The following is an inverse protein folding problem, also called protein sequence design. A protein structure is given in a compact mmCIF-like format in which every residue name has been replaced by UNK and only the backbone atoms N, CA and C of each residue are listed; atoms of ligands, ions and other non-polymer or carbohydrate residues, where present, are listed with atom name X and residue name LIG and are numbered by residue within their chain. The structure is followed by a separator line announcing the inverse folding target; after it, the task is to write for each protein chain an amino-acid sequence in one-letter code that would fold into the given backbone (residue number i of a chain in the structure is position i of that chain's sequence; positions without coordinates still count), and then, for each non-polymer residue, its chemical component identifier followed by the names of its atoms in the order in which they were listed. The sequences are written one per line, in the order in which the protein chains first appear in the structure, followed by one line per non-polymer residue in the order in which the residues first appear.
data_IF_936074306104
#
_entry.id   IF_936074306104
#
_cell.length_a   1.000
_cell.length_b   1.000
_cell.length_c   1.000
_cell.angle_alpha   90.00
_cell.angle_beta   90.00
_cell.angle_gamma   90.00
#
_symmetry.space_group_name_H-M   'P 1'
#
loop_
_entity.id
_entity.type
_entity.pdbx_description
1 polymer ?
#
# COMPACT_ATOMS: atom_id res chain seq x y z
N UNK A 1 -11.51 20.15 26.46
CA UNK A 1 -11.42 18.79 26.89
C UNK A 1 -10.12 18.34 26.31
N UNK A 2 -9.35 17.47 26.72
CA UNK A 2 -7.89 17.25 25.88
C UNK A 2 -8.15 16.31 24.76
N UNK A 3 -8.01 16.49 23.35
CA UNK A 3 -7.38 15.79 22.71
C UNK A 3 -7.09 14.31 22.93
N UNK A 4 -7.98 13.31 22.31
CA UNK A 4 -7.15 11.45 22.46
C UNK A 4 -5.92 11.86 22.05
N UNK A 5 -5.45 10.57 23.38
CA UNK A 5 -3.74 10.30 22.74
C UNK A 5 -4.02 9.43 21.67
N UNK A 6 -3.79 9.71 20.63
CA UNK A 6 -3.34 9.32 19.45
C UNK A 6 -2.38 7.75 19.18
N UNK A 7 -1.67 7.97 20.38
CA UNK A 7 -0.40 6.68 20.46
C UNK A 7 -1.34 5.24 21.06
N UNK A 8 -2.09 5.83 21.87
CA UNK A 8 -2.87 5.42 23.00
C UNK A 8 -3.76 4.04 22.02
N UNK A 9 -4.48 5.21 21.34
CA UNK A 9 -5.64 4.22 20.12
C UNK A 9 -4.38 3.14 19.09
N UNK A 10 -3.40 3.81 18.55
CA UNK A 10 -2.58 3.11 17.80
C UNK A 10 -2.08 1.92 18.09
N UNK A 11 -1.60 1.91 19.42
CA UNK A 11 -0.92 1.35 20.63
C UNK A 11 -1.81 -0.19 21.06
N UNK A 12 -3.03 0.48 21.56
CA UNK A 12 -4.55 -0.67 21.54
C UNK A 12 -5.09 -1.56 20.71
N UNK A 13 -4.75 -0.69 19.53
CA UNK A 13 -5.28 -1.71 17.95
C UNK A 13 -3.55 -2.48 17.81
N UNK A 14 -2.56 -2.30 17.91
CA UNK A 14 -1.20 -3.39 18.08
C UNK A 14 -1.12 -4.11 18.88
N UNK A 15 -1.91 -3.69 20.27
CA UNK A 15 -1.79 -4.93 21.36
C UNK A 15 -2.87 -5.81 20.56
N UNK A 16 -4.13 -5.37 20.36
CA UNK A 16 -5.23 -6.43 19.62
C UNK A 16 -4.64 -7.67 18.77
N UNK A 17 -4.08 -6.79 17.41
CA UNK A 17 -3.63 -7.49 16.66
C UNK A 17 -2.87 -8.53 16.84
N UNK A 18 -1.79 -8.76 17.88
CA UNK A 18 -0.98 -8.97 18.36
C UNK A 18 -1.56 -10.60 18.92
N UNK A 19 -2.20 -9.83 19.86
CA UNK A 19 -3.23 -11.16 20.51
C UNK A 19 -3.97 -11.98 19.63
N UNK A 20 -4.61 -11.83 18.12
CA UNK A 20 -5.15 -12.10 17.77
C UNK A 20 -4.77 -12.06 16.37
N UNK A 21 -2.71 -12.71 16.51
CA UNK A 21 -2.09 -13.29 15.37
C UNK A 21 -2.85 -14.62 14.61
N UNK A 22 -3.00 -15.26 15.15
CA UNK A 22 -3.23 -16.87 14.60
C UNK A 22 -4.70 -16.29 13.48
N UNK A 23 -5.04 -15.49 13.75
CA UNK A 23 -6.54 -14.91 12.51
C UNK A 23 -5.83 -14.25 10.91
N UNK A 24 -4.12 -14.07 11.03
CA UNK A 24 -3.67 -13.64 9.76
C UNK A 24 -2.64 -15.61 9.57
N UNK A 25 -2.85 -16.57 9.67
CA UNK A 25 -2.25 -17.94 9.43
C UNK A 25 -2.45 -18.22 8.26
N UNK A 26 -1.48 -18.86 7.49
CA UNK A 26 -1.98 -19.37 6.00
C UNK A 26 -2.17 -20.50 6.51
N UNK A 27 -3.49 -20.95 6.11
CA UNK A 27 -3.74 -22.67 6.21
C UNK A 27 -3.45 -23.20 4.63
N UNK A 28 -3.95 -24.37 4.84
CA UNK A 28 -3.82 -25.08 3.29
C UNK A 28 -4.30 -24.63 2.57
N UNK A 29 -5.78 -23.67 2.46
CA UNK A 29 -6.17 -23.14 1.29
C UNK A 29 -5.07 -21.93 0.61
N UNK A 30 -4.17 -21.09 1.29
CA UNK A 30 -3.28 -20.58 1.09
C UNK A 30 -2.75 -20.58 -0.78
N UNK A 31 -2.40 -22.13 -1.00
CA UNK A 31 -2.07 -22.72 -1.77
C UNK A 31 -3.22 -23.31 -3.23
N UNK A 32 -4.40 -23.69 -2.55
CA UNK A 32 -5.42 -24.34 -3.25
C UNK A 32 -5.88 -23.64 -4.35
N UNK A 33 -6.19 -24.08 -5.39
CA UNK A 33 -6.76 -23.01 -6.79
C UNK A 33 -7.82 -22.85 -6.42
N UNK A 34 -8.76 -23.26 -5.19
CA UNK A 34 -10.06 -22.58 -4.84
C UNK A 34 -9.63 -21.48 -3.69
N UNK A 35 -8.76 -21.48 -3.22
CA UNK A 35 -8.15 -21.07 -2.34
C UNK A 35 -8.89 -19.65 -2.06
N UNK A 36 -9.22 -18.70 -1.24
CA UNK A 36 -10.07 -17.02 -1.36
C UNK A 36 -8.50 -16.68 -0.96
N UNK A 37 -8.46 -15.52 -1.57
CA UNK A 37 -6.97 -14.78 -1.69
C UNK A 37 -7.45 -13.83 -0.88
N UNK A 38 -8.36 -13.17 -0.66
CA UNK A 38 -9.31 -12.23 0.33
C UNK A 38 -9.18 -12.93 1.60
N UNK A 39 -8.92 -14.24 2.13
CA UNK A 39 -9.73 -14.87 3.27
C UNK A 39 -8.15 -15.32 3.67
N UNK A 40 -7.07 -15.11 3.08
CA UNK A 40 -5.69 -15.32 3.12
C UNK A 40 -4.31 -14.85 2.99
N UNK A 41 -4.20 -14.41 1.62
CA UNK A 41 -2.63 -13.82 1.28
C UNK A 41 -3.18 -12.01 1.55
N UNK A 42 -4.67 -11.79 1.51
CA UNK A 42 -4.68 -10.26 1.65
C UNK A 42 -4.47 -9.89 3.09
N UNK A 43 -5.35 -10.24 4.33
CA UNK A 43 -4.87 -9.89 5.41
C UNK A 43 -3.45 -10.04 6.10
N UNK A 44 -2.93 -11.11 5.65
CA UNK A 44 -1.31 -11.00 5.62
C UNK A 44 -0.42 -9.98 5.01
N UNK A 45 -0.95 -9.70 4.39
CA UNK A 45 -0.51 -8.86 3.36
C UNK A 45 -0.93 -7.25 3.91
N UNK A 46 -1.89 -7.32 3.79
CA UNK A 46 -2.40 -5.51 5.06
C UNK A 46 -1.40 -5.21 5.78
N UNK A 47 -0.87 -6.74 6.64
CA UNK A 47 -0.40 -6.91 8.30
C UNK A 47 0.70 -6.33 8.23
N UNK A 48 1.56 -7.10 7.03
CA UNK A 48 3.12 -6.59 6.87
C UNK A 48 2.84 -5.31 6.55
N UNK A 49 2.08 -4.85 5.60
CA UNK A 49 2.45 -3.39 5.04
C UNK A 49 2.30 -2.51 6.15
N UNK A 50 1.11 -2.28 6.89
CA UNK A 50 0.84 -1.49 8.08
C UNK A 50 2.63 -1.52 9.02
N UNK A 51 2.72 -3.12 9.43
CA UNK A 51 4.03 -3.36 10.58
C UNK A 51 5.24 -2.53 9.79
N UNK A 52 5.21 -2.26 8.58
CA UNK A 52 6.11 -1.99 8.13
C UNK A 52 6.00 -0.07 8.16
N UNK A 53 5.06 0.42 7.56
CA UNK A 53 4.68 1.64 8.06
C UNK A 53 5.04 2.42 9.36
N UNK A 54 4.33 1.52 10.75
CA UNK A 54 4.68 1.48 11.89
C UNK A 54 6.06 1.72 12.63
N UNK A 55 6.52 0.71 11.78
CA UNK A 55 8.40 0.87 12.61
C UNK A 55 8.95 2.07 11.57
N UNK A 56 8.39 2.20 10.71
CA UNK A 56 8.75 3.68 10.15
C UNK A 56 8.82 4.97 11.09
N UNK A 57 7.91 4.70 11.65
CA UNK A 57 7.16 6.09 12.17
C UNK A 57 7.24 5.87 13.58
N UNK A 58 7.87 5.36 14.43
CA UNK A 58 7.62 4.67 15.87
C UNK A 58 9.36 4.35 16.55
N UNK A 59 9.56 4.78 17.51
CA UNK A 59 11.03 4.54 18.61
C UNK A 59 11.12 3.33 18.04
N UNK A 60 11.94 2.74 17.74
CA UNK A 60 12.76 1.37 18.13
C UNK A 60 12.47 0.88 19.60
N UNK A 61 12.26 1.76 20.55
CA UNK A 61 12.61 1.58 21.85
C UNK A 61 11.09 1.62 22.64
N UNK A 62 9.99 1.80 21.12
CA UNK A 62 8.54 2.06 21.34
C UNK A 62 8.09 0.63 21.80
N UNK A 63 6.70 0.60 22.58
CA UNK A 63 5.90 -0.89 22.97
C UNK A 63 5.37 -1.14 20.91
N UNK A 64 4.80 0.08 20.38
CA UNK A 64 4.37 -0.40 19.22
C UNK A 64 5.31 -0.66 18.04
N UNK A 65 6.50 -0.27 17.92
CA UNK A 65 8.18 -0.67 17.67
C UNK A 65 8.13 -2.38 17.26
N UNK A 66 8.68 -2.42 18.60
CA UNK A 66 8.36 -4.00 19.27
C UNK A 66 7.42 -4.95 18.24
N UNK A 67 6.27 -4.47 18.72
CA UNK A 67 4.52 -5.30 18.38
C UNK A 67 4.78 -5.52 17.34
N UNK A 68 4.86 -4.54 15.87
CA UNK A 68 5.06 -4.00 14.92
C UNK A 68 5.97 -5.27 14.16
N UNK A 69 6.92 -5.11 15.08
CA UNK A 69 8.27 -6.14 14.55
C UNK A 69 7.81 -7.66 14.71
N UNK A 70 7.01 -7.85 15.96
CA UNK A 70 6.61 -9.04 15.88
C UNK A 70 5.59 -9.48 15.18
N UNK A 71 5.13 -8.95 14.98
CA UNK A 71 4.12 -8.87 13.46
C UNK A 71 4.75 -9.36 11.95
N UNK A 72 5.49 -8.23 11.94
CA UNK A 72 5.57 -8.82 10.59
C UNK A 72 7.19 -9.75 10.74
N UNK A 73 7.71 -10.70 11.45
CA UNK A 73 8.36 -11.41 11.94
C UNK A 73 7.48 -12.44 11.81
N UNK A 74 6.55 -12.41 12.18
CA UNK A 74 5.29 -13.58 12.43
C UNK A 74 5.39 -13.91 10.60
N UNK A 75 4.14 -12.51 10.46
CA UNK A 75 3.76 -12.66 8.95
C UNK A 75 4.57 -13.05 8.01
N UNK A 76 6.21 -13.12 8.10
CA UNK A 76 7.08 -13.67 7.38
C UNK A 76 7.31 -15.06 7.19
N UNK A 77 7.14 -15.19 8.32
CA UNK A 77 7.10 -16.94 8.90
C UNK A 77 5.84 -18.13 8.27
N UNK A 78 4.78 -17.06 7.87
CA UNK A 78 3.86 -17.70 7.35
C UNK A 78 3.87 -18.10 5.77
N UNK A 79 4.79 -17.05 5.15
CA UNK A 79 5.11 -17.51 3.63
C UNK A 79 6.20 -18.53 3.83
N UNK A 80 6.49 -19.36 4.67
CA UNK A 80 7.92 -19.98 4.50
C UNK A 80 9.02 -19.19 4.21
N UNK A 81 9.20 -17.89 5.01
CA UNK A 81 10.20 -17.04 4.79
C UNK A 81 10.29 -16.53 3.44
N UNK A 82 9.65 -16.64 2.62
CA UNK A 82 9.45 -16.41 0.99
C UNK A 82 9.23 -17.35 0.41
N UNK A 83 9.57 -18.44 0.92
CA UNK A 83 9.11 -19.93 -0.10
C UNK A 83 8.12 -19.81 -0.88
N UNK A 84 6.75 -19.69 -0.19
CA UNK A 84 5.37 -19.72 -0.80
C UNK A 84 5.65 -18.89 -2.36
N UNK A 85 6.14 -17.64 -2.29
CA UNK A 85 5.77 -16.81 -3.54
C UNK A 85 5.99 -17.13 -4.71
N UNK A 86 7.45 -18.61 -5.02
CA UNK A 86 7.29 -18.66 -6.02
C UNK A 86 6.64 -19.47 -6.64
N UNK A 87 5.94 -20.54 -5.33
CA UNK A 87 4.96 -21.40 -5.97
C UNK A 87 3.55 -20.88 -6.08
N UNK A 88 3.33 -20.06 -5.51
CA UNK A 88 2.22 -19.29 -5.90
C UNK A 88 1.90 -18.63 -7.50
N UNK A 89 3.71 -18.13 -7.25
CA UNK A 89 3.53 -17.38 -8.87
C UNK A 89 3.47 -18.44 -10.11
N UNK A 90 4.19 -19.76 -9.69
CA UNK A 90 3.79 -20.90 -10.39
C UNK A 90 2.64 -21.23 -11.15
N UNK A 91 1.29 -20.96 -9.81
CA UNK A 91 0.50 -21.28 -9.62
C UNK A 91 -0.67 -20.63 -10.76
N UNK A 92 -0.38 -19.06 -10.19
CA UNK A 92 -0.80 -18.04 -11.31
C UNK A 92 0.15 -17.21 -11.24
N UNK A 93 0.37 -17.25 -12.80
CA UNK A 93 1.50 -16.37 -13.00
C UNK A 93 0.95 -15.04 -13.80
N UNK A 94 -0.17 -14.84 -13.92
CA UNK A 94 -0.51 -13.43 -13.94
C UNK A 94 -1.65 -12.64 -13.22
N UNK A 95 -1.46 -13.43 -12.12
CA UNK A 95 -1.97 -12.75 -10.94
C UNK A 95 -1.11 -11.66 -10.25
N UNK A 96 -1.68 -10.25 -10.10
CA UNK A 96 -0.28 -9.14 -9.40
C UNK A 96 -0.01 -8.99 -7.78
N UNK A 97 -1.20 -10.00 -7.22
CA UNK A 97 -1.32 -9.97 -5.89
C UNK A 97 -0.15 -10.65 -4.80
N UNK A 98 0.29 -11.35 -5.29
CA UNK A 98 2.01 -12.28 -4.68
C UNK A 98 3.13 -11.20 -4.66
N UNK A 99 2.84 -10.72 -5.80
CA UNK A 99 3.85 -9.26 -6.11
C UNK A 99 3.68 -8.18 -4.75
N UNK A 100 2.61 -7.37 -5.09
CA UNK A 100 2.20 -6.45 -3.75
C UNK A 100 2.20 -7.16 -2.54
N UNK A 101 1.79 -8.15 -2.13
CA UNK A 101 1.87 -8.72 -0.72
C UNK A 101 3.49 -8.98 -0.10
N UNK A 102 4.22 -9.06 -1.80
CA UNK A 102 5.83 -9.65 -1.27
C UNK A 102 6.40 -8.32 -0.94
N UNK A 103 6.14 -7.54 -1.81
CA UNK A 103 6.53 -5.65 -1.80
C UNK A 103 6.62 -5.15 -0.43
N UNK A 104 5.37 -5.61 0.35
CA UNK A 104 5.46 -5.65 1.83
C UNK A 104 7.14 -5.93 2.50
N UNK A 105 7.46 -6.82 2.76
CA UNK A 105 8.43 -7.58 2.75
C UNK A 105 9.97 -7.09 2.63
N UNK A 106 9.43 -6.78 1.30
CA UNK A 106 11.02 -6.37 0.51
C UNK A 106 11.34 -4.77 1.07
N UNK A 107 10.16 -4.05 1.23
CA UNK A 107 10.51 -2.66 1.86
C UNK A 107 10.49 -2.74 3.28
N UNK A 108 10.94 -4.00 3.51
CA UNK A 108 11.65 -5.11 5.53
C UNK A 108 13.04 -4.91 5.07
N UNK A 109 13.24 -4.80 4.03
CA UNK A 109 14.66 -5.67 3.62
C UNK A 109 14.55 -7.75 3.92
N UNK A 110 13.54 -8.06 3.95
CA UNK A 110 12.97 -8.96 3.94
C UNK A 110 12.83 -9.62 2.38
N UNK A 111 13.61 -10.43 2.49
CA UNK A 111 14.33 -10.32 0.60
C UNK A 111 14.44 -12.28 0.53
N UNK A 112 13.40 -12.56 -1.36
CA UNK A 112 13.76 -13.72 -1.33
C UNK A 112 14.02 -13.63 -3.16
N UNK A 113 15.79 -13.89 -3.10
CA UNK A 113 15.85 -14.06 -4.33
C UNK A 113 15.46 -14.78 -5.55
N UNK A 114 14.96 -15.55 -4.92
CA UNK A 114 14.67 -17.07 -5.86
C UNK A 114 13.12 -16.49 -6.75
N UNK A 115 12.30 -15.57 -5.89
CA UNK A 115 11.44 -15.34 -6.32
C UNK A 115 11.12 -14.16 -6.94
N UNK A 116 12.16 -13.13 -6.64
CA UNK A 116 13.05 -11.68 -7.92
C UNK A 116 12.77 -12.08 -8.37
N UNK A 117 14.10 -13.21 -8.65
CA UNK A 117 14.26 -13.57 -10.23
C UNK A 117 13.39 -14.31 -11.18
N UNK A 118 12.64 -14.81 -10.29
CA UNK A 118 11.29 -15.06 -11.40
C UNK A 118 10.31 -13.94 -11.50
N UNK A 119 10.14 -13.14 -10.78
CA UNK A 119 9.15 -12.02 -10.32
C UNK A 119 9.88 -11.08 -11.81
N UNK A 120 10.75 -10.98 -12.01
CA UNK A 120 11.92 -10.29 -12.93
C UNK A 120 11.14 -10.89 -14.26
N UNK A 121 11.47 -12.01 -14.65
CA UNK A 121 11.10 -12.81 -16.36
C UNK A 121 9.60 -12.10 -16.26
N UNK A 122 8.82 -12.72 -15.11
CA UNK A 122 7.13 -12.39 -15.45
C UNK A 122 7.05 -11.20 -16.00
N UNK A 123 7.59 -9.85 -15.00
CA UNK A 123 7.41 -8.68 -15.44
C UNK A 123 7.63 -8.24 -16.90
N UNK A 124 8.41 -8.68 -17.48
CA UNK A 124 9.46 -8.19 -18.56
C UNK A 124 7.85 -9.01 -19.59
N UNK A 125 6.97 -9.72 -19.26
CA UNK A 125 6.00 -10.39 -20.39
C UNK A 125 5.17 -9.27 -20.56
N UNK A 126 4.89 -9.43 -21.99
CA UNK A 126 3.85 -8.32 -22.54
C UNK A 126 2.47 -8.61 -21.74
N UNK A 127 2.27 -9.91 -21.24
CA UNK A 127 0.96 -10.58 -20.58
C UNK A 127 0.91 -9.72 -19.36
N UNK A 128 2.02 -9.72 -18.30
CA UNK A 128 2.11 -8.50 -17.67
C UNK A 128 1.75 -7.40 -17.77
N UNK A 129 2.56 -6.48 -18.40
CA UNK A 129 2.75 -5.23 -18.91
C UNK A 129 1.05 -4.29 -19.06
N UNK A 130 0.82 -5.61 -20.12
CA UNK A 130 -0.72 -5.17 -21.04
C UNK A 130 -1.74 -5.19 -19.85
N UNK A 131 -1.42 -6.12 -18.35
CA UNK A 131 -2.88 -6.94 -18.13
C UNK A 131 -3.90 -5.78 -17.56
N UNK A 132 -5.11 -5.78 -18.19
CA UNK A 132 -6.44 -5.51 -17.55
C UNK A 132 -6.86 -5.11 -15.80
N UNK A 133 -6.67 -3.68 -15.41
CA UNK A 133 -6.92 -3.77 -14.18
C UNK A 133 -7.28 -2.74 -13.81
N UNK A 134 -8.34 -2.06 -12.40
CA UNK A 134 -8.75 -0.93 -12.01
C UNK A 134 -7.46 -0.04 -12.34
N UNK A 135 -7.44 0.97 -12.26
CA UNK A 135 -6.94 2.06 -12.18
C UNK A 135 -5.85 2.36 -10.72
N UNK A 136 -6.68 2.37 -9.40
CA UNK A 136 -5.75 2.44 -8.53
C UNK A 136 -5.05 0.91 -8.30
N UNK A 137 -5.14 -0.13 -8.80
CA UNK A 137 -4.80 -1.47 -8.66
C UNK A 137 -3.39 -1.56 -9.69
N UNK A 138 -3.50 -0.92 -10.78
CA UNK A 138 -2.01 -0.13 -11.60
C UNK A 138 -1.37 0.67 -10.73
N UNK A 139 -1.64 1.49 -9.84
CA UNK A 139 -0.69 2.30 -9.09
C UNK A 139 -0.16 1.13 -7.87
N UNK A 140 -0.96 0.31 -7.35
CA UNK A 140 -0.46 -0.60 -6.41
C UNK A 140 0.57 -1.71 -6.98
N UNK A 141 0.96 -2.47 -8.19
CA UNK A 141 1.20 -3.30 -8.89
C UNK A 141 2.72 -2.31 -9.25
N UNK A 142 2.57 -0.74 -9.55
CA UNK A 142 3.82 -0.25 -9.95
C UNK A 142 4.83 0.23 -8.38
N UNK A 143 3.82 0.66 -7.67
CA UNK A 143 4.40 0.79 -6.17
C UNK A 143 5.38 -0.23 -5.69
N UNK A 144 4.82 -1.58 -6.14
CA UNK A 144 5.03 -2.96 -5.85
C UNK A 144 6.27 -3.51 -6.23
N UNK A 145 6.32 -3.30 -8.04
CA UNK A 145 7.47 -3.36 -8.55
C UNK A 145 8.59 -2.32 -8.07
N UNK A 146 8.80 -1.13 -7.88
CA UNK A 146 9.62 -0.50 -7.22
C UNK A 146 10.24 -1.12 -5.64
N UNK A 147 9.16 -1.14 -4.79
CA UNK A 147 9.68 -1.94 -3.67
C UNK A 147 10.56 -2.84 -3.71
N UNK A 148 9.96 -3.98 -4.73
CA UNK A 148 10.42 -5.18 -5.02
C UNK A 148 11.81 -5.36 -5.64
N UNK A 149 12.25 -4.14 -5.88
CA UNK A 149 13.52 -3.73 -6.72
C UNK A 149 13.52 -3.81 -8.18
N UNK A 150 12.25 -4.32 -8.83
CA UNK A 150 11.62 -4.07 -9.86
C UNK A 150 11.63 -3.10 -10.70
N UNK A 151 12.19 -2.67 -12.04
CA UNK A 151 12.07 -2.22 -13.08
C UNK A 151 10.34 -1.49 -13.48
N UNK A 152 10.07 -0.74 -13.05
CA UNK A 152 8.26 -0.29 -13.02
C UNK A 152 7.83 -0.69 -14.72
N UNK A 153 6.90 -1.18 -15.15
CA UNK A 153 6.54 -1.17 -16.22
C UNK A 153 5.54 -0.01 -16.72
N UNK A 154 4.95 0.81 -15.99
CA UNK A 154 4.31 2.06 -15.98
C UNK A 154 4.87 3.49 -15.49
N UNK A 155 4.31 4.35 -16.09
CA UNK A 155 4.69 5.65 -15.53
C UNK A 155 3.78 6.10 -13.95
N UNK A 156 3.87 6.47 -12.33
CA UNK A 156 2.78 6.26 -11.47
C UNK A 156 2.06 7.62 -11.86
N UNK A 157 2.52 8.93 -12.47
CA UNK A 157 2.09 10.26 -13.24
C UNK A 157 0.82 9.64 -14.05
N UNK A 158 1.10 8.75 -14.68
CA UNK A 158 -0.07 8.53 -15.89
C UNK A 158 -0.84 7.85 -15.62
N UNK A 159 -0.89 6.15 -14.74
CA UNK A 159 -1.65 5.29 -13.54
C UNK A 159 -2.90 6.31 -12.95
N UNK A 160 -2.51 7.45 -12.58
CA UNK A 160 -2.90 8.59 -11.23
C UNK A 160 -4.03 9.05 -12.48
N UNK A 161 -3.92 9.78 -13.61
CA UNK A 161 -4.58 10.27 -14.29
C UNK A 161 -6.24 9.04 -14.73
N UNK A 162 -5.83 8.00 -14.66
CA UNK A 162 -6.92 7.17 -15.02
C UNK A 162 -8.32 6.38 -13.35
N UNK A 163 -7.56 7.01 -12.72
CA UNK A 163 -8.15 7.27 -11.48
C UNK A 163 -9.14 8.36 -11.06
N UNK A 164 -10.55 7.58 -9.93
CA UNK A 164 -11.35 8.48 -10.12
C UNK A 164 -10.65 10.19 -9.18
N UNK A 165 -9.85 9.99 -8.50
CA UNK A 165 -9.15 10.91 -7.63
C UNK A 165 -8.21 11.78 -8.86
N UNK A 166 -7.95 11.38 -8.99
CA UNK A 166 -6.86 12.42 -10.72
C UNK A 166 -7.71 12.99 -11.27
N UNK A 167 -9.25 12.24 -11.71
CA UNK A 167 -9.99 13.24 -12.48
C UNK A 167 -10.33 14.42 -11.78
N UNK A 168 -10.88 14.48 -10.43
CA UNK A 168 -10.78 15.79 -9.43
C UNK A 168 -12.51 15.83 -9.34
N UNK A 169 -12.95 14.88 -9.44
CA UNK A 169 -14.83 14.67 -9.53
C UNK A 169 -15.75 15.66 -8.90
N UNK A 170 -16.46 15.99 -8.99
CA UNK A 170 -17.56 16.36 -8.17
C UNK A 170 -17.50 15.63 -6.44
N UNK A 171 -17.80 16.76 -5.90
CA UNK A 171 -17.11 16.06 -4.20
C UNK A 171 -18.18 15.32 -3.83
N UNK A 172 -19.65 15.55 -3.98
CA UNK A 172 -20.79 15.08 -3.54
C UNK A 172 -21.22 13.41 -4.69
N UNK A 173 -20.11 13.06 -5.36
CA UNK A 173 -19.72 11.98 -5.94
C UNK A 173 -19.07 10.75 -4.98
N UNK A 174 -19.00 10.93 -3.62
CA UNK A 174 -18.50 10.41 -2.77
C UNK A 174 -19.14 9.63 -2.31
N UNK A 175 -18.67 7.66 -2.66
CA UNK A 175 -19.37 6.75 -2.04
C UNK A 175 -18.22 5.68 -1.73
N UNK A 176 -19.13 5.06 -0.78
CA UNK A 176 -17.93 3.88 0.29
C UNK A 176 -16.60 3.77 -0.79
N UNK A 177 -17.17 3.02 -1.98
CA UNK A 177 -16.20 2.30 -3.14
C UNK A 177 -14.91 3.74 -3.66
N UNK A 178 -15.43 4.47 -4.06
CA UNK A 178 -14.99 5.80 -4.45
C UNK A 178 -13.77 5.93 -2.92
N UNK A 179 -14.17 6.12 -1.91
CA UNK A 179 -13.57 6.34 -0.65
C UNK A 179 -12.20 5.32 -0.84
N UNK A 180 -12.42 4.54 -0.12
CA UNK A 180 -11.57 3.05 -0.51
C UNK A 180 -11.22 3.07 -1.92
N UNK A 181 -11.07 3.53 -2.73
CA UNK A 181 -10.05 3.64 -4.25
C UNK A 181 -9.37 4.62 -3.67
N UNK A 182 -9.74 5.99 -3.31
CA UNK A 182 -8.93 7.06 -3.16
C UNK A 182 -8.27 7.07 -1.98
N UNK A 183 -8.22 6.18 -1.00
CA UNK A 183 -7.12 5.81 -0.03
C UNK A 183 -5.84 5.35 -0.55
N UNK A 184 -6.49 4.36 -0.98
CA UNK A 184 -4.83 3.16 -1.41
C UNK A 184 -4.37 4.28 -2.97
N UNK A 185 -4.91 5.16 -3.45
CA UNK A 185 -4.31 5.83 -4.75
C UNK A 185 -3.19 7.03 -3.82
N UNK A 186 -3.85 7.38 -2.85
CA UNK A 186 -3.02 7.92 -1.95
C UNK A 186 -1.70 7.09 -1.15
N UNK A 187 -1.85 6.45 -0.59
CA UNK A 187 -1.16 4.95 -0.17
C UNK A 187 -0.37 5.02 -0.90
N UNK A 188 -0.43 4.69 -2.73
CA UNK A 188 1.02 3.99 -3.47
C UNK A 188 1.45 5.27 -3.99
N UNK A 189 0.57 6.56 -3.86
CA UNK A 189 1.24 7.91 -3.97
C UNK A 189 2.66 7.99 -2.93
N UNK A 190 2.18 8.00 -1.93
CA UNK A 190 2.91 8.56 -1.18
C UNK A 190 3.86 7.61 -0.62
N UNK A 191 4.35 5.99 -0.76
CA UNK A 191 4.76 5.27 -0.44
C UNK A 191 3.98 4.47 0.59
N UNK A 192 3.06 5.04 1.27
CA UNK A 192 2.35 4.45 2.32
C UNK A 192 2.91 5.51 2.63
N UNK A 193 2.35 6.64 2.77
CA UNK A 193 2.90 7.59 4.03
C UNK A 193 4.38 8.54 4.23
N UNK A 194 5.44 7.81 3.41
CA UNK A 194 7.25 7.41 3.57
C UNK A 194 7.19 9.26 2.68
N UNK A 195 6.73 9.41 1.31
CA UNK A 195 6.65 10.59 0.75
C UNK A 195 5.42 11.40 0.39
N UNK A 196 4.90 11.98 1.31
CA UNK A 196 4.18 13.49 1.25
C UNK A 196 4.31 13.99 0.35
N UNK A 197 5.17 14.50 -0.25
CA UNK A 197 5.08 15.67 -1.26
C UNK A 197 5.50 14.78 -2.69
N UNK A 198 5.25 13.49 -2.79
CA UNK A 198 4.75 13.24 -3.53
C UNK A 198 3.42 13.22 -4.46
N UNK A 199 2.15 13.62 -3.82
CA UNK A 199 1.27 13.96 -3.99
C UNK A 199 1.19 15.27 -4.86
N UNK A 200 0.26 15.33 -6.16
CA UNK A 200 0.66 15.86 -7.03
C UNK A 200 -0.55 17.61 -6.14
N UNK A 201 0.03 18.91 -6.00
CA UNK A 201 -0.03 20.15 -5.85
C UNK A 201 -1.85 19.98 -6.22
N UNK A 202 -2.51 19.42 -7.15
CA UNK A 202 -3.81 19.96 -7.64
C UNK A 202 -4.58 18.48 -6.90
N UNK A 203 -3.74 17.26 -6.41
CA UNK A 203 -4.54 16.57 -6.05
C UNK A 203 -4.47 16.63 -4.45
N UNK A 204 -3.63 17.73 -4.13
CA UNK A 204 -3.72 18.00 -2.54
C UNK A 204 -4.70 18.99 -2.11
N UNK A 205 -4.67 19.70 -3.03
CA UNK A 205 -5.39 21.20 -2.82
C UNK A 205 -6.82 20.51 -2.75
N UNK A 206 -7.38 19.51 -3.90
CA UNK A 206 -8.65 18.90 -3.64
C UNK A 206 -9.03 18.65 -2.31
N UNK A 207 -8.10 17.45 -2.13
CA UNK A 207 -8.36 17.06 -0.77
C UNK A 207 -8.35 17.79 0.57
N UNK A 208 -7.46 19.04 0.87
CA UNK A 208 -7.42 19.98 1.54
C UNK A 208 -9.16 20.26 1.65
N UNK A 209 -9.26 20.69 0.81
CA UNK A 209 -10.94 21.50 0.30
C UNK A 209 -12.02 19.79 0.94
N UNK A 210 -12.11 18.82 0.34
CA UNK A 210 -12.82 17.68 0.39
C UNK A 210 -12.75 16.58 1.49
N UNK A 211 -11.58 16.34 2.00
CA UNK A 211 -11.48 15.50 3.22
C UNK A 211 -12.20 15.63 4.58
N UNK A 212 -12.01 16.73 4.49
CA UNK A 212 -13.22 16.77 6.14
C UNK A 212 -14.35 16.64 6.18
N UNK A 213 -15.22 17.11 5.44
CA UNK A 213 -16.40 16.55 5.02
C UNK A 213 -16.50 15.35 4.88
N UNK A 214 -16.04 14.42 3.97
CA UNK A 214 -15.90 13.15 3.25
C UNK A 214 -15.48 12.26 5.34
N UNK A 215 -14.63 12.49 5.82
CA UNK A 215 -14.11 12.04 7.07
C UNK A 215 -15.35 12.58 8.25
N UNK A 216 -15.93 13.38 8.16
CA UNK A 216 -16.92 13.57 8.99
C UNK A 216 -18.18 12.52 8.60
N UNK A 217 -18.84 13.30 7.65
CA UNK A 217 -19.80 11.85 6.89
C UNK A 217 -19.46 10.24 7.20
N UNK A 218 -18.15 9.84 7.05
CA UNK A 218 -17.43 8.38 7.65
C UNK A 218 -17.81 7.95 9.20
N UNK A 219 -16.97 8.87 9.73
CA UNK A 219 -17.42 9.22 11.37
C UNK A 219 -19.19 9.40 11.72
N UNK A 220 -19.76 10.01 11.12
CA UNK A 220 -21.12 10.27 11.71
C UNK A 220 -22.23 8.86 11.09
N UNK A 221 -21.72 8.48 9.97
CA UNK A 221 -22.45 6.95 9.55
C UNK A 221 -21.53 5.36 10.01
N UNK A 222 -20.42 5.93 11.43
CA UNK A 222 -19.94 4.98 11.65
C UNK A 222 -19.16 4.06 10.53
N UNK A 223 -18.41 4.64 9.71
CA UNK A 223 -17.91 3.61 9.44
C UNK A 223 -16.33 4.10 9.54
N UNK A 224 -16.35 3.15 10.70
CA UNK A 224 -15.42 3.22 11.05
C UNK A 224 -13.48 3.24 10.61
N UNK A 225 -13.76 2.08 9.73
CA UNK A 225 -12.39 1.41 8.92
C UNK A 225 -12.37 2.44 7.92
N UNK A 226 -13.43 2.67 7.07
CA UNK A 226 -12.83 4.08 6.05
C UNK A 226 -12.65 5.36 6.76
N UNK A 227 -13.22 5.49 7.73
CA UNK A 227 -12.86 6.70 9.11
C UNK A 227 -11.30 6.42 8.87
N UNK A 228 -10.67 5.53 9.44
CA UNK A 228 -9.41 5.24 9.54
C UNK A 228 -8.44 5.41 8.60
N UNK A 229 -9.15 5.10 7.36
CA UNK A 229 -8.40 5.07 6.14
C UNK A 229 -8.34 6.40 5.89
N UNK A 230 -9.14 7.34 5.79
CA UNK A 230 -9.12 8.38 5.67
C UNK A 230 -8.37 9.12 6.35
N UNK A 231 -8.49 9.00 7.44
CA UNK A 231 -7.47 9.91 8.69
C UNK A 231 -5.71 9.86 8.28
N UNK A 232 -5.21 8.04 7.88
CA UNK A 232 -4.36 8.17 7.26
C UNK A 232 -4.26 9.02 5.96
N UNK A 233 -5.11 8.74 4.89
CA UNK A 233 -4.55 9.92 4.06
C UNK A 233 -4.37 11.30 4.59
N UNK A 234 -5.37 11.63 5.42
CA UNK A 234 -4.88 13.19 6.29
C UNK A 234 -3.45 13.16 6.45
N UNK A 235 -2.34 12.11 6.88
CA UNK A 235 -1.62 12.29 7.82
C UNK A 235 -0.26 12.03 6.57
N UNK A 236 -0.75 11.82 5.44
CA UNK A 236 -0.10 11.12 4.29
C UNK A 236 0.30 12.63 3.54
N UNK A 237 -0.76 13.53 3.53
CA UNK A 237 -0.66 14.64 2.81
C UNK A 237 0.61 15.55 2.83
N UNK A 238 1.15 16.82 2.19
CA UNK A 238 2.03 17.61 3.01
C UNK A 238 0.94 18.76 3.89
N UNK A 239 0.25 19.18 3.63
CA UNK A 239 -0.09 19.23 5.29
C UNK A 239 -1.54 18.62 6.20
N UNK A 240 -1.34 18.84 7.14
CA UNK A 240 -2.13 17.99 8.05
C UNK A 240 -3.78 18.95 8.07
N UNK A 241 -4.68 18.20 8.27
CA UNK A 241 -6.09 19.36 8.50
C UNK A 241 -5.91 20.08 10.11
N UNK A 242 -6.73 20.80 10.16
CA UNK A 242 -6.90 21.76 11.21
C UNK A 242 -6.95 20.99 12.75
N UNK A 243 -6.53 21.30 13.41
CA UNK A 243 -6.13 20.78 14.32
C UNK A 243 -7.66 20.09 15.66
N UNK A 244 -8.81 21.21 15.13
CA UNK A 244 -9.98 20.73 15.94
C UNK A 244 -10.72 19.37 14.92
N UNK A 245 -10.84 19.44 13.38
CA UNK A 245 -10.94 18.28 12.72
C UNK A 245 -10.48 17.08 13.43
N UNK A 246 -8.71 17.46 13.20
CA UNK A 246 -8.06 15.69 13.67
C UNK A 246 -8.50 15.60 15.15
N UNK A 247 -8.95 16.32 16.14
CA UNK A 247 -8.99 15.86 17.27
C UNK A 247 -10.33 15.44 17.34
N UNK A 248 -11.65 16.06 16.55
CA UNK A 248 -12.96 15.34 16.69
C UNK A 248 -12.68 13.66 16.30
N UNK A 249 -11.98 13.53 15.31
CA UNK A 249 -11.99 12.81 14.25
C UNK A 249 -11.17 11.47 14.95
N UNK A 250 -10.39 11.88 16.04
CA UNK A 250 -9.79 10.99 16.90
C UNK A 250 -10.36 10.24 18.08
N UNK A 251 -11.46 11.23 18.43
CA UNK A 251 -12.29 11.25 19.55
C UNK A 251 -13.49 10.06 19.15
N UNK A 252 -13.91 10.11 17.96
CA UNK A 252 -14.94 9.17 17.56
C UNK A 252 -13.92 8.17 17.25
N UNK A 253 -13.05 7.34 16.85
CA UNK A 253 -12.17 6.83 16.66
C UNK A 253 -12.24 6.00 18.07
N UNK A 254 -11.56 7.15 19.05
CA UNK A 254 -11.17 6.44 20.57
C UNK A 254 -12.49 5.81 21.34
N UNK A 255 -13.30 6.46 20.95
CA UNK A 255 -14.74 6.49 21.77
C UNK A 255 -15.24 5.11 21.05
N UNK A 256 -15.10 4.90 19.73
CA UNK A 256 -15.42 3.64 19.29
C UNK A 256 -14.97 2.24 19.46
N UNK A 257 -13.47 2.38 19.47
CA UNK A 257 -12.32 1.95 19.85
C UNK A 257 -12.90 0.31 21.25
N UNK A 258 -12.87 -0.92 21.01
CA UNK A 258 -13.62 -1.73 22.69
C UNK A 258 -12.10 -1.92 23.43
N UNK A 259 -12.68 -1.53 24.57
CA UNK A 259 -11.76 -1.98 25.47
C UNK A 259 -10.23 -3.10 25.53
N UNK A 260 -10.41 -4.20 24.53
CA UNK A 260 -9.86 -4.92 24.52
C UNK A 260 -8.42 -4.59 23.15
N UNK A 261 -9.03 -3.37 22.54
CA UNK A 261 -8.05 -2.57 21.76
C UNK A 261 -8.67 -2.85 20.16
N UNK A 262 -10.03 -3.69 20.05
CA UNK A 262 -10.47 -4.25 18.48
C UNK A 262 -11.40 -2.40 18.69
N UNK A 263 -11.35 -2.37 16.75
CA UNK A 263 -12.72 -1.44 16.23
C UNK A 263 -13.21 -2.54 15.47
N UNK A 264 -14.28 -2.89 15.36
CA UNK A 264 -15.21 -3.00 13.83
C UNK A 264 -15.45 -2.08 12.90
N UNK A 265 -15.17 -2.81 11.89
CA UNK A 265 -15.27 -2.53 10.56
C UNK A 265 -16.51 -0.95 10.60
N UNK A 266 -17.32 -1.73 11.21
CA UNK A 266 -18.78 -0.54 11.06
C UNK A 266 -19.77 -0.82 12.17
N UNK A 267 -19.93 0.41 12.91
CA UNK A 267 -20.89 0.68 13.63
C UNK A 267 -22.41 0.35 13.02
N UNK A 268 -23.55 0.54 13.84
CA UNK A 268 -24.59 0.71 13.53
C UNK A 268 -25.41 1.44 12.80
N UNK A 269 -24.45 2.78 13.04
CA UNK A 269 -24.73 3.72 12.55
C UNK A 269 -25.98 4.63 13.03
N UNK A 270 -26.47 5.39 11.51
CA UNK A 270 -27.63 6.55 12.20
C UNK A 270 -29.27 5.37 11.54
N UNK A 271 -29.35 3.94 10.66
CA UNK A 271 -30.54 3.30 10.63
C UNK A 271 -29.98 1.93 11.42
N UNK A 272 -29.51 1.73 12.45
CA UNK A 272 -29.61 0.76 13.15
C UNK A 272 -29.01 -0.71 12.67
N UNK A 273 -27.96 -0.07 11.62
CA UNK A 273 -27.53 -2.11 11.16
C UNK A 273 -27.24 -2.65 12.32
N UNK A 274 -27.22 -4.22 11.78
CA UNK A 274 -26.59 -5.23 12.92
C UNK A 274 -25.00 -5.09 12.41
N UNK A 275 -23.96 -5.02 13.16
CA UNK A 275 -22.49 -5.27 13.12
C UNK A 275 -22.33 -6.81 13.67
N UNK A 276 -21.79 -7.16 12.69
CA UNK A 276 -20.99 -8.52 12.52
C UNK A 276 -19.85 -8.15 13.59
N UNK A 277 -19.60 -9.66 14.38
CA UNK A 277 -18.45 -9.65 15.21
C UNK A 277 -17.40 -10.79 14.76
N UNK A 278 -16.59 -10.66 15.46
CA UNK A 278 -15.15 -11.40 15.11
C UNK A 278 -13.75 -11.10 14.77
N UNK A 279 -13.10 -11.18 14.68
CA UNK A 279 -11.90 -11.14 13.78
C UNK A 279 -11.92 -10.62 11.95
N UNK A 280 -12.79 -11.19 11.78
CA UNK A 280 -12.84 -11.07 10.12
C UNK A 280 -13.27 -9.56 9.96
N UNK A 281 -14.26 -9.05 10.83
CA UNK A 281 -14.71 -7.60 10.87
C UNK A 281 -14.10 -6.50 11.83
N UNK A 282 -13.09 -6.79 12.35
CA UNK A 282 -12.32 -5.87 13.02
C UNK A 282 -10.84 -5.84 12.72
N UNK A 283 -10.28 -6.75 11.75
CA UNK A 283 -8.97 -6.95 11.75
C UNK A 283 -8.46 -5.70 10.52
N UNK A 284 -9.39 -5.40 9.98
CA UNK A 284 -8.68 -4.20 8.44
C UNK A 284 -8.68 -3.15 9.31
N UNK A 285 -9.99 -2.59 10.16
CA UNK A 285 -10.30 -1.56 10.97
C UNK A 285 -9.22 -1.27 11.89
N UNK A 286 -9.20 -2.16 12.55
CA UNK A 286 -7.89 -1.70 13.70
C UNK A 286 -6.13 -2.03 12.93
N UNK A 287 -5.75 -2.83 12.38
CA UNK A 287 -4.95 -2.36 11.02
C UNK A 287 -4.73 -0.59 10.90
N UNK A 288 -5.76 0.07 10.56
CA UNK A 288 -5.75 0.89 9.73
C UNK A 288 -6.17 2.17 10.88
N UNK A 289 -6.35 1.93 12.04
CA UNK A 289 -6.24 2.65 13.31
C UNK A 289 -5.09 2.79 13.89
N UNK A 290 -4.17 1.72 13.52
CA UNK A 290 -2.53 1.79 13.88
C UNK A 290 -2.12 2.25 12.97
N UNK A 291 -2.44 2.30 11.63
CA UNK A 291 -1.53 2.18 10.64
C UNK A 291 -1.85 4.14 10.58
N UNK A 292 -3.32 5.09 10.84
CA UNK A 292 -3.15 6.16 10.74
C UNK A 292 -2.62 6.61 12.19
N UNK A 293 -2.64 6.23 13.06
CA UNK A 293 -2.04 6.79 14.29
C UNK A 293 -0.49 6.82 14.39
N UNK A 294 -0.23 5.80 13.96
CA UNK A 294 1.60 6.01 13.49
C UNK A 294 2.01 7.25 12.44
N UNK A 295 1.66 7.22 11.13
CA UNK A 295 1.69 8.55 10.32
C UNK A 295 0.81 9.77 11.34
N UNK A 296 0.17 9.84 11.66
CA UNK A 296 0.21 11.34 12.52
C UNK A 296 0.94 11.73 13.52
N UNK A 297 1.47 10.45 14.87
CA UNK A 297 2.17 10.60 15.51
C UNK A 297 3.65 11.12 14.69
N UNK A 298 4.00 10.50 14.05
CA UNK A 298 5.18 10.80 13.30
C UNK A 298 5.14 11.86 12.72
N UNK A 299 4.10 12.57 11.81
CA UNK A 299 3.77 14.00 11.49
C UNK A 299 3.88 15.07 12.60
N UNK A 300 3.16 15.03 13.54
CA UNK A 300 3.06 16.10 14.78
C UNK A 300 5.08 16.10 15.48
N UNK A 301 5.51 14.75 15.27
CA UNK A 301 7.17 14.91 15.95
C UNK A 301 7.42 15.82 14.80
N UNK A 302 7.86 15.76 13.48
CA UNK A 302 8.53 16.28 12.91
C UNK A 302 8.21 17.85 13.04
N UNK A 303 6.47 18.07 13.17
CA UNK A 303 6.35 19.74 13.01
C UNK A 303 7.12 20.42 14.47
N UNK A 304 7.53 19.55 15.87
CA UNK A 304 7.69 20.12 16.94
C UNK A 304 9.33 20.00 16.94
N UNK A 305 10.15 19.38 15.56
CA UNK A 305 11.40 19.20 15.90
C UNK A 305 11.88 20.28 14.90
N UNK A 306 11.25 20.44 13.59
CA UNK A 306 11.39 21.44 12.75
C UNK A 306 10.69 23.02 13.43
N UNK A 307 9.99 22.93 14.28
CA UNK A 307 9.54 24.09 15.00
C UNK A 307 10.87 24.93 15.99
N UNK A 308 11.85 24.37 16.22
CA UNK A 308 12.72 24.66 17.55
C UNK A 308 14.03 25.05 16.51
N UNK A 309 14.28 25.27 15.49
CA UNK A 309 15.65 25.49 14.41
C UNK A 309 14.91 27.36 13.98
N UNK A 310 14.14 28.23 13.52
CA UNK A 310 13.59 29.21 13.87
C UNK A 310 13.97 30.19 14.24
N UNK A 311 14.40 30.15 15.68
CA UNK A 311 14.39 31.00 16.75
C UNK A 311 16.35 31.51 17.06
N UNK A 312 17.11 31.78 15.94
CA UNK A 312 18.18 32.77 16.33
C UNK A 312 19.12 33.29 15.44
N UNK A 313 18.83 34.30 14.88
CA UNK A 313 19.34 34.71 13.68
C UNK A 313 18.79 36.14 13.42
N UNK A 314 18.23 37.51 14.17
CA UNK A 314 18.31 38.55 13.96
C UNK A 314 19.51 39.59 15.07
N UNK A 315 20.35 39.48 15.08
CA UNK A 315 20.91 40.93 14.79
C UNK A 315 22.43 41.40 14.65
N UNK A 316 22.65 41.32 13.86
CA UNK A 316 23.67 42.51 13.87
C UNK A 316 24.36 42.52 12.24
N UNK A 317 23.71 43.73 11.75
CA UNK A 317 24.66 44.15 10.22
C UNK A 317 25.94 44.67 10.77
N UNK A 318 27.44 44.17 10.01
CA UNK A 318 28.58 45.59 9.17
C UNK A 318 28.87 44.64 8.08
N UNK A 319 29.29 45.21 7.04
CA UNK A 319 30.49 45.73 6.66
C UNK A 319 31.48 44.55 5.77
N UNK A 320 31.00 45.20 4.36
CA UNK A 320 32.09 45.15 3.46
C UNK A 320 32.91 44.06 3.03
N UNK A 321 32.69 43.71 1.26
CA UNK A 321 33.73 43.64 0.64
C UNK A 321 34.48 41.97 0.35
N UNK A 322 34.96 41.50 -0.83
CA UNK A 322 35.62 40.88 -1.67
C UNK A 322 36.16 40.16 -1.07
N UNK A 323 35.96 38.97 -1.67
CA UNK A 323 37.36 38.04 -2.39
C UNK A 323 36.93 37.00 -3.13
N UNK A 324 37.31 36.51 -4.39
CA UNK A 324 37.21 35.44 -5.30
C UNK A 324 38.14 34.18 -4.74
N UNK A 325 37.81 33.49 -4.72
CA UNK A 325 38.78 32.11 -4.62
C UNK A 325 39.85 31.67 -6.22
N UNK A 326 40.73 31.44 -6.34
CA UNK A 326 41.17 30.80 -7.46
C UNK A 326 40.86 29.55 -7.94
N UNK A 327 41.11 29.25 -8.95
CA UNK A 327 41.11 27.20 -9.76
C UNK A 327 41.62 26.98 -9.06
N UNK A 328 41.61 25.50 -9.18
CA UNK A 328 42.44 24.36 -9.06
C UNK A 328 42.16 23.13 -10.56
N UNK A 329 43.10 22.57 -10.64
CA UNK A 329 43.23 21.53 -12.25
C UNK A 329 42.97 20.12 -11.88
N UNK A 330 42.58 20.05 -13.03
CA UNK A 330 43.33 18.29 -14.11
C UNK A 330 43.09 17.46 -12.82
N UNK A 331 42.17 16.50 -13.98
CA UNK A 331 42.56 15.75 -14.95
C UNK A 331 41.45 14.83 -15.74
N UNK A 332 41.92 14.90 -16.57
CA UNK A 332 41.44 13.83 -17.39
C UNK A 332 42.53 12.12 -18.08
N UNK A 333 40.97 11.34 -18.09
CA UNK A 333 41.52 10.22 -18.46
C UNK A 333 41.09 9.75 -19.69
N UNK A 334 41.64 9.81 -20.78
CA UNK A 334 41.36 8.87 -21.92
C UNK A 334 42.14 7.86 -22.17
N UNK A 335 41.38 7.08 -22.65
CA UNK A 335 41.69 5.64 -23.22
C UNK A 335 41.30 5.12 -24.41
N UNK A 336 41.62 4.95 -25.77
CA UNK A 336 41.42 4.88 -27.20
C UNK A 336 41.37 3.41 -27.25
N UNK A 337 40.08 3.60 -27.94
CA UNK A 337 40.10 1.94 -29.38
C UNK A 337 40.86 1.69 -30.10
N UNK A 338 41.02 0.40 -30.49
CA UNK A 338 41.07 0.38 -32.12
C UNK A 338 39.60 -0.75 -32.41
N UNK A 339 38.72 -0.61 -33.23
CA UNK A 339 38.43 -0.66 -34.71
C UNK A 339 39.12 -2.02 -35.26
N UNK A 340 37.97 -2.86 -36.10
CA UNK A 340 37.39 -2.55 -36.98
C UNK A 340 37.11 -3.51 -38.03
N UNK A 341 36.36 -3.65 -38.42
CA UNK A 341 36.55 -5.24 -39.45
C UNK A 341 34.73 -5.62 -40.08
N UNK A 342 34.62 -5.12 -40.67
CA UNK A 342 33.07 -5.05 -41.93
C UNK A 342 33.09 -6.38 -42.73
N UNK A 343 31.91 -6.76 -43.43
CA UNK A 343 31.92 -7.41 -44.24
C UNK A 343 30.99 -8.62 -44.06
N UNK A 344 29.49 -8.95 -44.47
CA UNK A 344 28.92 -7.98 -45.56
C UNK A 344 28.59 -9.25 -46.82
N UNK A 345 27.11 -9.49 -47.17
CA UNK A 345 26.47 -9.64 -48.14
C UNK A 345 25.97 -11.16 -47.74
N UNK A 346 24.69 -11.40 -48.31
CA UNK A 346 23.75 -12.43 -48.19
C UNK A 346 23.05 -13.71 -49.18
N UNK A 347 21.77 -14.20 -48.39
CA UNK A 347 21.47 -15.40 -49.84
C UNK A 347 21.72 -16.67 -49.38
N UNK A 348 21.17 -17.33 -48.49
CA UNK A 348 20.27 -18.49 -49.66
C UNK A 348 19.20 -19.26 -48.84
N UNK A 349 17.70 -19.06 -49.48
CA UNK A 349 16.57 -20.00 -49.39
C UNK A 349 16.93 -21.27 -49.69
N UNK A 350 16.05 -21.71 -48.07
CA UNK A 350 16.36 -22.95 -47.68
C UNK A 350 14.78 -23.37 -47.40
N UNK A 351 14.23 -24.09 -48.14
CA UNK A 351 12.33 -24.70 -47.89
C UNK A 351 12.51 -25.63 -47.39
N UNK A 352 12.49 -25.85 -46.13
CA UNK A 352 12.06 -27.24 -45.43
C UNK A 352 10.65 -27.62 -44.51
N UNK A 353 10.24 -28.46 -44.75
CA UNK A 353 9.40 -29.37 -44.24
C UNK A 353 8.50 -28.97 -43.40
N UNK A 354 7.03 -28.76 -43.59
CA UNK A 354 5.88 -28.95 -42.55
C UNK A 354 5.98 -30.10 -41.78
N UNK A 355 5.71 -30.45 -40.60
CA UNK A 355 5.53 -31.46 -39.89
C UNK A 355 3.39 -31.44 -39.61
N UNK A 356 3.52 -32.61 -39.85
CA UNK A 356 1.77 -33.39 -39.67
C UNK A 356 0.54 -32.67 -38.66
N UNK A 357 0.14 -32.41 -38.89
CA UNK A 357 -1.39 -32.34 -37.86
C UNK A 357 -1.33 -33.45 -36.94
N UNK A 358 -0.70 -33.15 -35.46
CA UNK A 358 -1.59 -33.31 -34.49
C UNK A 358 -3.05 -33.79 -34.46
N UNK A 359 -3.32 -34.39 -33.60
CA UNK A 359 -4.69 -34.93 -33.87
C UNK A 359 -5.97 -33.78 -32.24
N UNK A 360 -7.21 -34.13 -32.39
CA UNK A 360 -7.64 -32.97 -31.03
C UNK A 360 -7.36 -33.64 -29.73
N UNK A 361 -6.97 -32.19 -28.84
CA UNK A 361 -7.10 -32.24 -27.56
C UNK A 361 -8.22 -32.94 -26.83
N UNK A 362 -8.32 -33.84 -26.01
CA UNK A 362 -9.70 -34.40 -25.28
C UNK A 362 -9.72 -33.51 -24.53
N UNK A 363 -11.29 -33.80 -24.01
CA UNK A 363 -11.66 -33.22 -22.95
C UNK A 363 -11.46 -32.22 -22.02
N UNK A 364 -11.11 -31.10 -21.74
CA UNK A 364 -11.54 -30.38 -21.12
C UNK A 364 -10.66 -29.90 -19.65
N UNK A 365 -9.79 -29.73 -19.37
CA UNK A 365 -9.74 -28.92 -18.27
C UNK A 365 -9.97 -27.10 -18.63
N UNK A 366 -11.16 -26.86 -17.11
CA UNK A 366 -11.78 -25.70 -17.83
C UNK A 366 -10.39 -25.08 -17.42
N UNK A 367 -10.16 -23.66 -18.21
CA UNK A 367 -9.11 -22.78 -17.86
C UNK A 367 -9.32 -22.22 -16.31
N UNK A 368 -8.30 -22.38 -15.62
CA UNK A 368 -8.32 -21.71 -14.21
C UNK A 368 -8.38 -20.70 -14.58
N UNK A 369 -9.52 -19.40 -13.74
CA UNK A 369 -9.96 -18.14 -13.98
C UNK A 369 -8.73 -17.93 -13.51
N UNK A 370 -7.91 -16.53 -12.84
CA UNK A 370 -6.77 -16.24 -12.29
C UNK A 370 -7.37 -15.57 -10.85
N UNK A 371 -7.10 -16.03 -9.59
CA UNK A 371 -7.60 -15.36 -8.83
C UNK A 371 -7.46 -13.93 -8.69
N UNK A 372 -8.62 -13.17 -8.76
CA UNK A 372 -8.16 -11.85 -8.78
C UNK A 372 -8.12 -11.56 -7.09
N UNK A 373 -7.33 -10.23 -6.16
CA UNK A 373 -7.16 -9.41 -5.67
C UNK A 373 -8.57 -8.24 -5.56
N UNK A 374 -9.77 -8.71 -5.23
CA UNK A 374 -11.09 -7.79 -5.41
C UNK A 374 -10.66 -7.01 -4.09
N UNK A 375 -10.46 -5.53 -4.56
CA UNK A 375 -10.34 -4.32 -4.03
C UNK A 375 -12.45 -4.33 -3.34
N UNK A 376 -12.94 -5.11 -2.78
CA UNK A 376 -14.38 -5.11 -2.94
C UNK A 376 -14.48 -5.07 -1.18
N UNK A 377 -15.17 -3.70 -0.42
CA UNK A 377 -15.22 -3.57 0.29
C UNK A 377 -16.14 -4.93 1.02
N UNK A 378 -15.46 -4.50 2.19
CA UNK A 378 -16.33 -5.94 3.39
C UNK A 378 -17.78 -6.32 2.59
N UNK A 379 -18.07 -7.04 2.36
CA UNK A 379 -19.30 -7.75 1.60
C UNK A 379 -19.52 -8.54 2.59
N UNK A 380 -20.20 -7.97 3.83
CA UNK A 380 -21.27 -9.22 4.81
C UNK A 380 -22.56 -9.67 3.93
N UNK A 381 -23.18 -9.62 3.21
CA UNK A 381 -24.14 -10.13 2.73
C UNK A 381 -24.34 -11.52 1.73
N UNK A 382 -23.86 -12.14 2.39
CA UNK A 382 -24.70 -13.85 1.59
C UNK A 382 -25.97 -13.73 1.98
N UNK A 383 -26.68 -13.57 0.73
CA UNK A 383 -28.15 -13.44 0.79
C UNK A 383 -28.57 -14.84 1.03
N UNK A 384 -29.65 -15.20 1.98
CA UNK A 384 -30.24 -16.76 1.87
C UNK A 384 -31.35 -16.21 0.98
N UNK A 385 -31.39 -17.31 -0.28
CA UNK A 385 -32.30 -17.74 -0.79
C UNK A 385 -32.75 -18.81 -0.07
N UNK A 386 -33.99 -18.67 0.23
CA UNK A 386 -34.63 -20.04 0.46
C UNK A 386 -35.85 -20.33 -0.42
N UNK A 387 -35.58 -21.18 -0.56
CA UNK A 387 -36.55 -22.04 -1.66
C UNK A 387 -37.51 -22.78 -0.60
N UNK A 388 -38.89 -22.41 -0.47
CA UNK A 388 -39.61 -23.07 -0.47
C UNK A 388 -41.37 -22.37 -0.01
#
# INVERSE_FOLDING_TARGET
MRAPDVTAVGEAALGWLSANRDGFRLGDEALAAHGSVNRTWKPLGELAQVCVCVLRHTDPASASHRAASDLLAFAWRQTGQGALFPELQRLEPFATYHLEVYAAFAAAGLRSPAYEEAAAVVARTRGWQVTEQDPNRRMSVLNSERRAGLAPHGELPAALRRTWLGGLPEPWSFERSAGYTLTHVIYHLTDWGLAPDAVPPHVAAYLDQWLPAWLDTCLEDEQWDLGCELLAVAAALPRLPDGDTLARAWEGIAAAQKPDGSLAELGPGRYGRTVPEGFRHCYHSSLMAAFAAALTAGRRHEDTAGGTGGAAGEDTADGGADRTPPGAHGRALVAKAPGGGSGGGPCRTGTRARPRAEGPPGPGAAPLRPRTLEYTPGHGQDGQGASA
#
